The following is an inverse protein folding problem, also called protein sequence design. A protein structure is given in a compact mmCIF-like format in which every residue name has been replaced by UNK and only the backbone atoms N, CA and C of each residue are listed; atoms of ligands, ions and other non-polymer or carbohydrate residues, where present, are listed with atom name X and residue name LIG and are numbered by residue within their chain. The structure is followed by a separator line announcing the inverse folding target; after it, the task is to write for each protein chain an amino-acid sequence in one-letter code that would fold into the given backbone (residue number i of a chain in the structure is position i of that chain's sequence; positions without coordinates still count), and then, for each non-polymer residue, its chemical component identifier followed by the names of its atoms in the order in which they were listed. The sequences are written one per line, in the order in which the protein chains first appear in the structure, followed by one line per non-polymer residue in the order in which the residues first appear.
data_IF_829881768371
#
_entry.id   IF_829881768371
#
_cell.length_a   1.000
_cell.length_b   1.000
_cell.length_c   1.000
_cell.angle_alpha   90.00
_cell.angle_beta   90.00
_cell.angle_gamma   90.00
#
_symmetry.space_group_name_H-M   'P 1'
#
loop_
_entity.id
_entity.type
_entity.pdbx_description
1 polymer ?
#
# COMPACT_ATOMS: atom_id res chain seq x y z
N UNK A 1 4.24 -4.71 7.11
CA UNK A 1 4.30 -5.17 6.25
C UNK A 1 5.59 -3.53 5.83
N UNK A 2 6.71 -3.48 4.70
CA UNK A 2 7.14 -2.40 4.53
C UNK A 2 6.69 -0.82 4.16
N UNK A 3 6.69 0.01 4.85
CA UNK A 3 5.57 1.46 4.44
C UNK A 3 6.46 2.65 4.95
N UNK A 4 5.85 3.19 4.04
CA UNK A 4 6.17 4.86 4.68
C UNK A 4 4.61 6.21 5.24
N UNK A 5 4.65 6.19 6.60
CA UNK A 5 3.72 7.03 6.69
C UNK A 5 3.80 8.49 6.74
N UNK A 6 3.15 9.53 5.83
CA UNK A 6 3.32 10.70 6.27
C UNK A 6 2.00 11.25 7.19
N UNK A 7 2.28 12.23 8.57
CA UNK A 7 0.64 12.46 8.61
C UNK A 7 0.34 13.93 7.83
N UNK A 8 -0.65 13.70 7.21
CA UNK A 8 -1.86 15.10 6.85
C UNK A 8 -1.46 16.03 7.95
N UNK A 9 -1.67 17.54 6.86
CA UNK A 9 -1.98 18.76 7.92
C UNK A 9 -3.49 18.69 8.23
N UNK A 10 -4.53 18.09 7.41
CA UNK A 10 -5.92 17.89 8.04
C UNK A 10 -6.51 16.46 8.27
N UNK A 11 -6.83 16.35 9.44
CA UNK A 11 -7.06 15.19 10.23
C UNK A 11 -8.20 14.76 9.80
N UNK A 12 -9.54 15.70 8.82
CA UNK A 12 -10.41 15.36 8.62
C UNK A 12 -10.59 14.65 7.21
N UNK A 13 -9.30 14.47 6.35
CA UNK A 13 -9.61 14.04 5.32
C UNK A 13 -8.51 12.59 5.33
N UNK A 14 -9.10 12.04 4.15
CA UNK A 14 -9.21 10.31 3.93
C UNK A 14 -7.50 10.21 4.15
N UNK A 15 -7.20 9.15 4.61
CA UNK A 15 -5.86 8.67 4.56
C UNK A 15 -5.46 7.90 3.03
N UNK A 16 -4.62 8.42 2.06
CA UNK A 16 -4.76 8.25 0.77
C UNK A 16 -3.41 6.52 0.86
N UNK A 17 -3.93 5.55 0.34
CA UNK A 17 -3.66 4.37 0.58
C UNK A 17 -2.18 4.14 -0.26
N UNK A 18 -1.63 4.50 -1.01
CA UNK A 18 -0.95 4.10 -1.86
C UNK A 18 -0.30 2.61 -2.20
N UNK A 19 -0.50 2.05 -3.36
CA UNK A 19 0.23 0.86 -4.08
C UNK A 19 0.79 0.88 -4.82
N UNK A 20 1.90 0.57 -5.38
CA UNK A 20 2.76 0.95 -6.38
C UNK A 20 2.86 -0.63 -6.97
N UNK A 21 2.68 -0.24 -8.60
CA UNK A 21 2.88 -0.78 -9.71
C UNK A 21 3.92 -2.40 -9.33
N UNK A 22 4.35 -3.26 -10.63
CA UNK A 22 5.29 -3.96 -10.41
C UNK A 22 6.53 -3.37 -10.64
N UNK A 23 8.03 -3.88 -9.48
CA UNK A 23 9.20 -3.46 -9.61
C UNK A 23 9.05 -1.80 -9.19
N UNK A 24 7.88 -1.68 -8.34
CA UNK A 24 8.09 -0.12 -7.78
C UNK A 24 8.66 -0.40 -6.02
N UNK A 25 8.41 0.06 -5.57
CA UNK A 25 8.53 0.36 -4.18
C UNK A 25 7.39 1.57 -3.37
N UNK A 26 7.78 1.51 -2.37
CA UNK A 26 7.13 2.48 -1.08
C UNK A 26 7.18 3.97 -1.44
N UNK A 27 7.76 4.44 -1.85
CA UNK A 27 8.64 6.03 -2.70
C UNK A 27 7.48 6.34 -3.99
N UNK A 28 7.27 5.23 -4.63
CA UNK A 28 7.30 5.78 -5.84
C UNK A 28 5.68 6.77 -6.65
N UNK A 29 4.89 6.38 -5.84
CA UNK A 29 3.77 7.37 -5.87
C UNK A 29 3.41 8.76 -4.99
N UNK A 30 4.48 8.80 -3.77
CA UNK A 30 4.46 9.81 -2.98
C UNK A 30 4.45 11.19 -3.64
N UNK A 31 4.46 11.00 -4.64
CA UNK A 31 4.71 12.70 -5.73
C UNK A 31 3.35 12.86 -6.12
N UNK A 32 2.37 11.54 -6.65
CA UNK A 32 0.90 11.29 -6.90
C UNK A 32 0.05 11.67 -5.61
N UNK A 33 0.64 11.61 -4.48
CA UNK A 33 -0.44 11.76 -3.41
C UNK A 33 -0.35 13.40 -3.12
N UNK A 34 0.90 14.57 -3.34
CA UNK A 34 0.79 15.76 -3.44
C UNK A 34 -0.39 16.18 -4.42
N UNK A 35 -0.16 15.67 -5.49
CA UNK A 35 -0.93 16.25 -6.44
C UNK A 35 -2.54 15.77 -6.27
N UNK A 36 -2.96 14.87 -5.54
CA UNK A 36 -4.30 14.26 -5.45
C UNK A 36 -5.06 15.04 -4.26
N UNK A 37 -4.33 15.24 -2.77
CA UNK A 37 -4.51 16.01 -1.82
C UNK A 37 -3.36 16.34 -0.98
N UNK A 38 -2.67 17.85 -1.07
CA UNK A 38 -1.56 17.54 -0.40
C UNK A 38 -1.89 17.87 1.34
N UNK A 39 -3.16 18.03 1.90
CA UNK A 39 -3.34 17.92 3.05
C UNK A 39 -3.57 16.64 3.75
N UNK A 40 -4.10 15.55 2.93
CA UNK A 40 -4.13 14.28 3.21
C UNK A 40 -3.10 13.38 3.70
N UNK A 41 -3.36 12.64 4.75
CA UNK A 41 -2.23 11.68 5.51
C UNK A 41 -1.69 10.71 4.12
N UNK A 42 -0.70 10.20 4.39
CA UNK A 42 -0.16 9.09 3.01
C UNK A 42 0.15 7.81 4.13
N UNK A 43 -0.11 6.82 3.53
CA UNK A 43 0.49 5.36 3.62
C UNK A 43 0.80 4.73 2.50
N UNK A 44 1.95 4.58 2.42
CA UNK A 44 2.48 4.34 0.99
C UNK A 44 2.98 2.84 1.71
N UNK A 45 2.84 1.29 1.23
CA UNK A 45 3.09 -0.04 1.17
C UNK A 45 3.79 -0.27 0.24
N UNK A 46 5.23 -1.43 0.63
CA UNK A 46 6.07 -2.08 -0.87
C UNK A 46 5.06 -3.54 -0.47
N UNK A 47 4.94 -3.94 -1.57
CA UNK A 47 4.23 -5.64 -1.73
C UNK A 47 5.51 -6.41 -1.39
N UNK A 48 4.88 -7.19 -0.42
CA UNK A 48 5.69 -8.36 0.36
C UNK A 48 6.40 -9.61 -0.65
N UNK A 49 6.15 -9.66 -2.13
CA UNK A 49 6.28 -11.02 -3.14
C UNK A 49 7.65 -10.34 -3.69
N UNK A 50 8.73 -11.10 -3.79
CA UNK A 50 9.54 -10.57 -4.84
C UNK A 50 9.61 -11.22 -6.25
N UNK A 51 9.48 -10.77 -7.38
CA UNK A 51 8.86 -11.66 -8.73
C UNK A 51 10.78 -11.39 -9.18
N UNK A 52 11.92 -11.99 -9.56
CA UNK A 52 13.14 -11.51 -10.00
C UNK A 52 13.71 -10.53 -9.39
N UNK A 53 13.23 -10.56 -8.23
CA UNK A 53 13.91 -9.19 -7.67
C UNK A 53 13.63 -7.62 -7.32
N UNK A 54 11.77 -7.53 -8.43
CA UNK A 54 10.95 -6.60 -8.24
C UNK A 54 10.15 -7.17 -7.74
N UNK A 55 9.63 -5.86 -6.61
CA UNK A 55 8.68 -6.29 -5.66
C UNK A 55 6.85 -6.20 -6.32
N UNK A 56 6.35 -6.84 -5.77
CA UNK A 56 5.05 -7.35 -5.94
C UNK A 56 4.05 -7.44 -4.95
N UNK A 57 2.90 -7.05 -4.77
CA UNK A 57 1.71 -6.98 -4.00
C UNK A 57 1.18 -8.85 -3.49
N UNK A 58 1.17 -9.41 -4.55
CA UNK A 58 0.70 -10.99 -4.92
C UNK A 58 1.81 -11.62 -6.53
N UNK A 59 1.63 -13.13 -5.97
CA UNK A 59 2.45 -13.80 -6.80
C UNK A 59 1.33 -13.81 -8.25
N UNK A 60 2.17 -14.20 -9.58
CA UNK A 60 1.58 -14.83 -10.96
C UNK A 60 1.96 -15.87 -11.63
N UNK A 61 1.01 -16.61 -11.92
CA UNK A 61 1.72 -17.52 -12.62
C UNK A 61 2.62 -17.41 -14.03
N UNK A 62 1.69 -16.73 -14.74
CA UNK A 62 2.40 -15.81 -16.13
C UNK A 62 1.77 -14.86 -15.96
N UNK A 63 2.12 -13.51 -17.29
CA UNK A 63 1.50 -12.21 -17.42
C UNK A 63 -0.06 -12.76 -17.82
N UNK A 64 -1.04 -11.73 -16.94
CA UNK A 64 -2.02 -11.95 -17.05
C UNK A 64 -3.06 -12.98 -16.40
N UNK A 65 -2.12 -13.66 -15.67
CA UNK A 65 -2.95 -15.20 -14.69
C UNK A 65 -1.92 -15.12 -13.41
N UNK A 66 -2.92 -14.84 -12.37
CA UNK A 66 -2.94 -14.65 -10.58
C UNK A 66 -2.40 -16.03 -10.00
N UNK A 67 -1.86 -16.00 -9.30
CA UNK A 67 -2.19 -16.93 -8.37
C UNK A 67 -2.79 -16.64 -7.66
N UNK A 68 -4.45 -17.21 -7.75
CA UNK A 68 -5.32 -17.07 -7.06
C UNK A 68 -5.22 -16.98 -5.49
N UNK A 69 -4.67 -17.84 -4.72
CA UNK A 69 -4.42 -18.43 -3.65
C UNK A 69 -3.46 -17.50 -2.57
N UNK A 70 -2.61 -17.22 -3.70
CA UNK A 70 -1.46 -16.20 -3.12
C UNK A 70 -2.47 -14.32 -2.91
N UNK A 71 -3.16 -14.70 -3.98
CA UNK A 71 -3.98 -13.29 -3.93
C UNK A 71 -4.78 -13.46 -3.03
N UNK A 72 -5.34 -14.20 -2.41
CA UNK A 72 -6.41 -14.22 -1.47
C UNK A 72 -5.71 -13.85 -0.18
N UNK A 73 -4.74 -14.58 0.13
CA UNK A 73 -3.75 -14.71 0.82
C UNK A 73 -2.92 -12.95 1.48
N UNK A 74 -2.43 -12.78 0.26
CA UNK A 74 -1.99 -11.13 0.65
C UNK A 74 -2.72 -9.90 0.70
N UNK A 75 -4.40 -10.23 -0.30
CA UNK A 75 -5.39 -9.40 0.20
C UNK A 75 -5.70 -9.54 1.92
N UNK A 76 -5.75 -10.47 2.37
CA UNK A 76 -6.11 -10.63 3.69
C UNK A 76 -4.63 -9.59 4.44
N UNK A 77 -3.28 -10.46 4.37
CA UNK A 77 -2.68 -9.92 5.14
C UNK A 77 -2.36 -8.24 5.11
N UNK A 78 -3.16 -7.98 3.86
CA UNK A 78 -2.76 -6.30 3.61
C UNK A 78 -4.03 -5.98 4.62
N UNK A 79 -5.21 -6.35 4.38
CA UNK A 79 -6.31 -6.13 5.24
C UNK A 79 -6.01 -5.98 7.05
N UNK A 80 -5.59 -6.92 7.16
CA UNK A 80 -4.56 -6.80 8.43
C UNK A 80 -3.54 -5.79 9.15
N UNK A 81 -2.74 -5.79 7.63
CA UNK A 81 -1.96 -4.43 8.30
C UNK A 81 -2.33 -3.12 8.25
N UNK A 82 -3.28 -2.90 7.14
CA UNK A 82 -4.10 -1.78 7.58
C UNK A 82 -4.92 -1.72 8.65
N UNK A 83 -5.24 -2.79 9.67
CA UNK A 83 -5.84 -2.34 11.08
C UNK A 83 -4.64 -2.14 12.44
N UNK A 84 -3.66 -3.00 12.27
CA UNK A 84 -2.14 -1.97 12.39
C UNK A 84 -1.80 -0.55 12.56
N UNK A 85 -1.79 -0.32 11.00
CA UNK A 85 -1.04 0.70 10.62
C UNK A 85 -2.49 2.02 11.06
N UNK A 86 -3.97 1.83 10.91
CA UNK A 86 -4.57 2.67 11.52
C UNK A 86 -4.49 2.86 12.96
N UNK A 87 -4.64 1.45 14.23
CA UNK A 87 -4.42 1.68 15.27
C UNK A 87 -2.84 2.55 15.68
N UNK A 88 -1.86 2.32 14.77
CA UNK A 88 -0.19 2.77 15.15
C UNK A 88 -0.10 4.44 15.09
N UNK A 89 -1.11 4.35 14.00
CA UNK A 89 -0.65 5.97 13.28
C UNK A 89 -1.59 7.08 13.72
N UNK A 90 -2.61 6.62 14.07
CA UNK A 90 -4.26 7.10 14.59
C UNK A 90 -5.42 7.57 13.74
N UNK A 91 -4.85 7.23 12.31
CA UNK A 91 -5.88 7.42 11.46
C UNK A 91 -6.53 6.48 10.90
N UNK A 92 -8.05 6.91 11.04
CA UNK A 92 -9.55 6.25 10.84
C UNK A 92 -9.40 5.40 9.25
N UNK A 93 -10.24 4.25 10.03
CA UNK A 93 -9.86 3.29 8.86
C UNK A 93 -11.57 3.55 7.94
N UNK A 94 -12.59 4.09 9.35
CA UNK A 94 -14.37 3.58 8.69
C UNK A 94 -14.67 4.60 8.53
#
# INVERSE_FOLDING_TARGET
MEHIFRKGANPDKPTLLLLHGTGGNERDLIPLSVIIDEEASVLSVRGNVLENGMPRFFRRLSEGVFDEEDLVFRTSELNEFLDEAAAKYEFDRF
#
